data_IF_337621685037
#
_entry.id   IF_337621685037
#
_cell.length_a   1.000
_cell.length_b   1.000
_cell.length_c   1.000
_cell.angle_alpha   90.00
_cell.angle_beta   90.00
_cell.angle_gamma   90.00
#
_symmetry.space_group_name_H-M   'P 1'
#
loop_
_entity.id
_entity.type
_entity.pdbx_description
1 polymer ?
#
# COMPACT_ATOMS: atom_id res chain seq x y z
N UNK A 1 -1.01 -1.27 -0.80
CA UNK A 1 -1.97 -0.63 0.24
C UNK A 1 -1.69 0.27 1.28
N UNK A 2 -2.18 1.51 1.17
CA UNK A 2 -2.35 2.80 1.49
C UNK A 2 -3.34 2.80 2.66
N UNK A 3 -2.67 3.19 3.78
CA UNK A 3 -3.66 3.24 4.85
C UNK A 3 -4.32 4.62 5.18
N UNK A 4 -3.74 5.49 4.23
CA UNK A 4 -4.00 6.55 4.72
C UNK A 4 -5.44 6.67 3.55
N UNK A 5 -5.53 5.98 2.67
CA UNK A 5 -6.67 5.99 1.66
C UNK A 5 -8.38 5.26 1.85
N UNK A 6 -7.51 4.27 2.93
CA UNK A 6 -8.34 3.36 3.45
C UNK A 6 -9.61 3.53 4.76
N UNK A 7 -10.86 4.22 4.21
CA UNK A 7 -11.96 4.30 5.47
C UNK A 7 -11.95 3.48 5.95
N UNK A 8 -11.06 3.59 7.52
CA UNK A 8 -11.39 2.93 8.73
C UNK A 8 -12.90 2.87 9.08
N UNK A 9 -13.14 1.78 9.16
CA UNK A 9 -14.42 1.69 10.35
C UNK A 9 -14.21 2.30 11.66
N UNK A 10 -15.18 2.92 12.05
CA UNK A 10 -15.33 3.31 13.55
C UNK A 10 -14.47 2.65 14.83
N UNK A 11 -14.64 1.31 14.57
CA UNK A 11 -14.21 0.64 16.00
C UNK A 11 -12.58 0.62 15.76
N UNK A 12 -11.98 0.29 14.43
CA UNK A 12 -10.80 0.34 14.35
C UNK A 12 -10.12 1.51 14.16
N UNK A 13 -10.87 2.67 14.19
CA UNK A 13 -10.44 4.17 14.91
C UNK A 13 -10.26 4.18 16.27
N UNK A 14 -11.17 3.81 16.92
CA UNK A 14 -11.40 3.46 17.94
C UNK A 14 -9.82 3.31 18.69
N UNK A 15 -9.42 2.06 18.53
CA UNK A 15 -8.56 1.32 18.65
C UNK A 15 -7.30 1.93 18.70
N UNK A 16 -7.12 2.23 17.13
CA UNK A 16 -6.33 3.17 16.56
C UNK A 16 -5.87 4.38 17.73
N UNK A 17 -7.30 5.23 18.13
CA UNK A 17 -6.79 6.17 19.38
C UNK A 17 -6.77 6.19 20.62
N UNK A 18 -7.07 4.57 20.79
CA UNK A 18 -6.73 4.37 22.51
C UNK A 18 -4.94 4.03 22.45
N UNK A 19 -4.61 3.22 21.18
CA UNK A 19 -2.91 3.06 21.32
C UNK A 19 -2.17 4.21 21.14
N UNK A 20 -2.41 4.96 20.21
CA UNK A 20 -1.75 6.32 20.33
C UNK A 20 -1.97 7.31 21.47
N UNK A 21 -2.94 7.43 22.43
CA UNK A 21 -3.28 7.87 23.38
C UNK A 21 -2.16 6.67 24.65
N UNK A 22 -2.00 5.50 24.67
CA UNK A 22 -1.07 5.19 25.35
C UNK A 22 0.19 5.20 24.93
N UNK A 23 0.79 5.42 23.90
CA UNK A 23 1.74 5.45 23.43
C UNK A 23 2.70 6.74 23.93
N UNK A 24 1.77 8.01 23.43
CA UNK A 24 2.07 8.84 24.56
C UNK A 24 1.86 9.33 25.98
N UNK A 25 1.27 8.72 26.84
CA UNK A 25 1.53 7.68 27.99
C UNK A 25 2.62 7.46 28.34
N UNK A 26 3.43 6.58 27.30
CA UNK A 26 4.64 5.86 27.51
C UNK A 26 5.48 6.66 27.86
N UNK A 27 5.79 7.31 26.16
CA UNK A 27 6.93 8.63 26.13
C UNK A 27 7.08 9.71 26.82
N UNK A 28 5.92 10.03 27.74
CA UNK A 28 5.56 10.99 28.81
C UNK A 28 6.44 10.32 30.14
N UNK A 29 6.36 9.29 30.28
CA UNK A 29 6.67 8.37 31.58
C UNK A 29 5.66 7.90 32.87
N UNK A 30 4.30 7.83 32.07
CA UNK A 30 3.00 8.10 33.03
C UNK A 30 2.91 7.04 33.78
N UNK A 31 2.41 7.16 34.68
CA UNK A 31 2.48 5.72 35.76
C UNK A 31 1.42 4.89 35.37
N UNK A 32 0.19 5.52 34.86
CA UNK A 32 -1.11 4.85 34.31
C UNK A 32 -0.99 4.00 32.51
N UNK A 33 0.14 4.64 32.19
CA UNK A 33 0.25 3.65 30.47
C UNK A 33 0.40 2.23 31.37
N UNK A 34 -1.23 1.77 30.35
CA UNK A 34 -1.31 0.60 29.97
C UNK A 34 0.22 -0.60 29.64
N UNK A 35 0.30 -0.13 28.53
CA UNK A 35 1.74 -0.71 27.34
C UNK A 35 3.02 0.06 28.20
N UNK A 36 4.19 -0.72 29.46
CA UNK A 36 5.36 -0.33 29.89
C UNK A 36 6.38 -0.50 28.57
N UNK A 37 6.66 -1.31 28.16
CA UNK A 37 7.74 -1.92 26.73
C UNK A 37 7.29 -1.70 25.58
N UNK A 38 8.20 -1.34 24.55
CA UNK A 38 8.65 -1.29 23.27
C UNK A 38 7.85 -2.27 22.50
N UNK A 39 7.98 -3.56 23.14
CA UNK A 39 7.73 -5.05 22.51
C UNK A 39 6.18 -5.51 22.67
N UNK A 40 5.20 -4.63 23.93
CA UNK A 40 4.57 -4.75 23.90
C UNK A 40 3.31 -3.72 22.91
N UNK A 41 4.08 -2.55 23.03
CA UNK A 41 3.59 -1.70 21.35
C UNK A 41 3.07 -2.19 20.23
N UNK A 42 4.51 -2.50 19.78
CA UNK A 42 4.82 -3.62 18.75
C UNK A 42 3.69 -5.02 18.53
N UNK A 43 3.43 -5.37 19.46
CA UNK A 43 2.54 -6.47 19.27
C UNK A 43 1.08 -6.11 19.29
N UNK A 44 1.00 -5.19 19.84
CA UNK A 44 -0.63 -4.27 19.38
C UNK A 44 -1.04 -3.95 18.20
N UNK A 45 0.43 -3.42 17.87
CA UNK A 45 0.24 -2.65 16.11
C UNK A 45 0.15 -3.03 15.35
N UNK A 46 1.07 -4.87 15.58
CA UNK A 46 0.85 -5.87 14.70
C UNK A 46 -0.77 -6.09 14.77
N UNK A 47 -1.15 -6.57 15.91
CA UNK A 47 -2.40 -6.47 16.20
C UNK A 47 -3.50 -6.01 15.16
N UNK A 48 -3.83 -5.06 15.57
CA UNK A 48 -4.35 -4.08 14.71
C UNK A 48 -4.24 -3.86 13.24
N UNK A 49 -2.65 -4.17 12.87
CA UNK A 49 -2.69 -4.26 11.47
C UNK A 49 -3.14 -5.63 10.99
N UNK A 50 -3.38 -6.29 11.55
CA UNK A 50 -3.97 -7.67 11.19
C UNK A 50 -5.23 -7.65 11.16
N UNK A 51 -5.91 -7.17 11.86
CA UNK A 51 -7.46 -7.10 12.32
C UNK A 51 -7.74 -5.73 10.71
N UNK A 52 -7.03 -4.72 10.61
CA UNK A 52 -7.32 -3.99 9.09
C UNK A 52 -7.21 -4.31 7.69
N UNK A 53 -6.10 -5.45 7.95
CA UNK A 53 -6.06 -6.42 6.94
C UNK A 53 -7.15 -7.29 6.24
N UNK A 54 -7.60 -7.90 7.54
CA UNK A 54 -8.75 -8.55 7.61
C UNK A 54 -9.78 -8.32 6.98
N UNK A 55 -10.09 -7.13 7.65
CA UNK A 55 -11.26 -6.53 7.05
C UNK A 55 -11.35 -5.70 5.74
N UNK A 56 -10.38 -5.57 5.32
CA UNK A 56 -9.93 -4.53 4.20
C UNK A 56 -10.16 -5.85 2.76
N UNK A 57 -9.94 -7.74 3.53
CA UNK A 57 -9.96 -8.77 2.73
C UNK A 57 -10.93 -9.44 2.44
N UNK A 58 -12.19 -9.15 3.62
CA UNK A 58 -13.43 -9.01 3.57
C UNK A 58 -14.59 -8.35 2.94
N UNK A 59 -14.07 -7.37 2.77
CA UNK A 59 -14.45 -5.63 2.24
C UNK A 59 -14.55 -5.91 0.61
N UNK A 60 -12.81 -6.47 -0.20
CA UNK A 60 -13.02 -7.07 -1.12
C UNK A 60 -13.43 -8.07 -1.94
N UNK A 61 -13.77 -9.43 -0.62
CA UNK A 61 -14.20 -10.38 -0.96
C UNK A 61 -16.12 -10.20 -1.16
N UNK A 62 -16.41 -9.55 -0.44
CA UNK A 62 -17.55 -8.80 -0.16
C UNK A 62 -17.95 -7.95 -1.89
N UNK A 63 -16.89 -7.23 -2.34
CA UNK A 63 -17.11 -6.35 -3.50
C UNK A 63 -16.89 -8.18 -4.32
N UNK A 64 -16.24 -8.71 -4.72
CA UNK A 64 -16.09 -9.84 -6.05
C UNK A 64 -17.55 -10.34 -5.56
N UNK A 65 -18.12 -10.84 -4.46
CA UNK A 65 -19.73 -11.46 -4.32
C UNK A 65 -20.73 -10.35 -5.50
N UNK A 66 -20.53 -9.09 -4.84
CA UNK A 66 -21.40 -8.49 -5.48
C UNK A 66 -21.41 -8.33 -7.05
N UNK A 67 -19.99 -8.11 -7.52
CA UNK A 67 -19.81 -8.51 -8.80
C UNK A 67 -20.02 -9.22 -9.69
N UNK A 68 -19.65 -10.95 -9.03
CA UNK A 68 -19.72 -11.59 -10.05
C UNK A 68 -21.29 -12.27 -9.65
N UNK A 69 -22.17 -12.33 -8.49
CA UNK A 69 -23.66 -12.08 -8.65
C UNK A 69 -24.09 -10.93 -10.09
N UNK A 70 -23.69 -9.98 -10.02
CA UNK A 70 -24.09 -9.03 -11.02
C UNK A 70 -23.40 -9.82 -12.68
N UNK A 71 -22.46 -10.28 -12.40
CA UNK A 71 -21.84 -11.19 -13.64
C UNK A 71 -23.13 -12.12 -14.19
N UNK A 72 -23.76 -13.16 -13.88
CA UNK A 72 -24.12 -13.96 -13.96
C UNK A 72 -25.76 -13.63 -13.97
N UNK A 73 -26.30 -12.40 -13.21
CA UNK A 73 -27.76 -12.27 -13.49
C UNK A 73 -27.53 -11.82 -15.22
N UNK A 74 -26.75 -10.68 -15.59
CA UNK A 74 -26.33 -10.20 -16.99
C UNK A 74 -26.25 -11.27 -18.39
N UNK A 75 -25.34 -12.51 -17.92
CA UNK A 75 -25.24 -13.40 -18.97
C UNK A 75 -26.47 -14.24 -18.94
N UNK A 76 -27.33 -14.37 -17.88
CA UNK A 76 -29.09 -15.29 -18.06
C UNK A 76 -29.74 -14.45 -18.79
N UNK A 77 -29.90 -12.78 -18.44
CA UNK A 77 -30.33 -11.67 -20.03
C UNK A 77 -30.17 -12.40 -20.85
N UNK A 78 -28.83 -12.15 -21.10
CA UNK A 78 -28.31 -12.01 -22.93
C UNK A 78 -28.39 -13.58 -23.34
N UNK A 79 -28.70 -14.94 -22.40
CA UNK A 79 -29.32 -15.72 -22.99
C UNK A 79 -30.79 -16.50 -23.16
N UNK A 80 -31.36 -14.74 -22.73
CA UNK A 80 -32.96 -15.66 -22.81
C UNK A 80 -33.34 -14.50 -23.71
N UNK A 81 -32.81 -12.94 -23.97
CA UNK A 81 -33.33 -12.24 -25.44
C UNK A 81 -32.34 -12.80 -26.92
N UNK A 82 -31.41 -13.63 -26.73
CA UNK A 82 -30.50 -14.18 -28.19
C UNK A 82 -31.95 -15.10 -29.02
N UNK A 83 -32.90 -15.24 -29.06
CA UNK A 83 -33.99 -15.59 -29.63
C UNK A 83 -35.07 -14.76 -30.91
N UNK A 84 -34.46 -13.46 -30.76
CA UNK A 84 -35.45 -12.20 -31.66
C UNK A 84 -34.52 -11.10 -31.82
N UNK A 85 -34.49 -11.05 -33.07
CA UNK A 85 -34.72 -9.69 -34.56
C UNK A 85 -33.45 -8.93 -34.16
N UNK A 86 -32.43 -8.73 -34.60
CA UNK A 86 -31.79 -7.67 -35.76
C UNK A 86 -31.71 -6.26 -35.32
N UNK A 87 -32.08 -5.88 -34.25
CA UNK A 87 -31.84 -4.80 -34.11
C UNK A 87 -30.52 -4.26 -33.27
N UNK A 88 -29.71 -5.65 -32.68
CA UNK A 88 -28.76 -4.93 -31.12
C UNK A 88 -27.79 -5.18 -31.69
N UNK A 89 -26.69 -5.18 -32.65
CA UNK A 89 -25.50 -5.15 -32.71
C UNK A 89 -24.71 -4.39 -32.01
N UNK A 90 -25.21 -3.06 -31.72
CA UNK A 90 -24.75 -1.88 -30.66
C UNK A 90 -24.99 -2.32 -29.65
N UNK A 91 -26.25 -2.81 -28.89
CA UNK A 91 -26.20 -3.01 -27.54
C UNK A 91 -25.76 -4.63 -27.35
N UNK A 92 -25.59 -5.38 -28.13
CA UNK A 92 -24.68 -6.47 -27.83
C UNK A 92 -22.90 -6.02 -27.12
N UNK A 93 -21.96 -5.13 -27.80
CA UNK A 93 -20.92 -4.59 -27.99
C UNK A 93 -20.86 -3.82 -26.84
N UNK A 94 -21.92 -2.88 -26.97
CA UNK A 94 -22.01 -2.27 -24.96
C UNK A 94 -22.15 -3.31 -24.23
N UNK A 95 -22.86 -4.25 -23.84
CA UNK A 95 -23.08 -5.44 -22.84
C UNK A 95 -21.58 -6.12 -22.75
N UNK A 96 -21.38 -6.43 -24.00
CA UNK A 96 -19.50 -7.29 -23.78
C UNK A 96 -18.65 -6.30 -23.54
N UNK A 97 -18.60 -5.03 -23.57
CA UNK A 97 -18.09 -4.20 -22.72
C UNK A 97 -18.41 -4.15 -21.31
N UNK A 98 -19.09 -4.06 -20.96
CA UNK A 98 -19.41 -4.01 -19.52
C UNK A 98 -19.27 -5.54 -18.87
N UNK A 99 -19.60 -6.44 -19.24
CA UNK A 99 -19.10 -7.78 -18.78
C UNK A 99 -17.51 -7.91 -18.52
N UNK A 100 -16.88 -7.24 -19.46
CA UNK A 100 -15.35 -7.33 -19.81
C UNK A 100 -14.86 -6.35 -18.57
N UNK A 101 -15.42 -5.14 -18.49
CA UNK A 101 -15.40 -4.58 -16.94
C UNK A 101 -15.46 -4.96 -16.01
N UNK A 102 -16.65 -5.66 -15.62
CA UNK A 102 -16.94 -6.47 -14.60
C UNK A 102 -15.73 -7.40 -14.00
N UNK A 103 -15.21 -8.25 -15.00
CA UNK A 103 -14.18 -9.35 -15.31
C UNK A 103 -12.79 -8.66 -14.95
N UNK A 104 -12.44 -7.60 -15.01
CA UNK A 104 -11.17 -6.78 -14.93
C UNK A 104 -11.31 -5.95 -13.77
N UNK A 105 -12.48 -6.09 -12.85
CA UNK A 105 -12.85 -5.35 -11.47
C UNK A 105 -12.11 -6.28 -10.32
N UNK A 106 -13.32 -7.72 -11.21
CA UNK A 106 -13.08 -8.86 -10.47
C UNK A 106 -11.23 -9.07 -10.14
N UNK A 107 -10.66 -9.29 -11.06
CA UNK A 107 -9.39 -9.76 -10.89
C UNK A 107 -8.75 -8.76 -10.51
N UNK A 108 -8.37 -7.62 -10.34
CA UNK A 108 -7.82 -6.22 -10.04
C UNK A 108 -8.33 -6.53 -8.07
N UNK A 109 -9.72 -7.00 -7.79
CA UNK A 109 -10.10 -7.10 -6.44
C UNK A 109 -8.92 -8.44 -5.86
N UNK A 110 -8.99 -10.00 -6.44
CA UNK A 110 -8.05 -10.92 -6.70
C UNK A 110 -6.94 -10.39 -6.72
N UNK A 111 -6.30 -9.47 -7.37
CA UNK A 111 -5.02 -9.39 -7.13
C UNK A 111 -4.67 -8.84 -5.72
N UNK A 112 -5.33 -7.72 -5.39
CA UNK A 112 -5.27 -6.82 -4.18
C UNK A 112 -5.48 -7.82 -3.10
N UNK A 113 -6.56 -8.67 -3.15
CA UNK A 113 -6.31 -9.61 -2.06
C UNK A 113 -5.23 -10.99 -1.95
N UNK A 114 -4.49 -11.18 -3.05
CA UNK A 114 -3.25 -11.84 -3.23
C UNK A 114 -1.88 -10.94 -2.35
N UNK A 115 -2.22 -9.65 -2.79
CA UNK A 115 -1.09 -8.89 -1.71
C UNK A 115 -1.28 -8.53 -0.88
N UNK A 116 -2.65 -8.79 -0.12
CA UNK A 116 -2.64 -8.38 1.05
C UNK A 116 -2.41 -9.82 1.74
N UNK A 117 -2.71 -10.76 1.51
CA UNK A 117 -2.17 -12.14 1.74
C UNK A 117 -1.08 -12.24 2.21
N UNK A 118 -0.29 -12.21 1.29
CA UNK A 118 1.56 -11.44 1.28
C UNK A 118 2.22 -11.14 2.31
N UNK A 119 1.30 -9.88 2.62
CA UNK A 119 1.59 -8.65 3.88
C UNK A 119 1.52 -9.49 4.60
N UNK A 120 0.45 -10.22 5.39
CA UNK A 120 -0.37 -10.83 6.42
C UNK A 120 0.55 -12.15 7.00
N UNK A 121 1.76 -13.06 5.68
CA UNK A 121 2.20 -13.63 5.93
C UNK A 121 3.58 -13.47 6.46
N UNK A 122 4.06 -12.13 5.91
CA UNK A 122 5.05 -11.85 6.41
C UNK A 122 5.02 -11.18 7.62
N UNK A 123 4.25 -10.67 8.11
CA UNK A 123 3.76 -9.71 9.97
C UNK A 123 3.94 -11.20 10.86
N UNK A 124 4.01 -12.13 10.62
CA UNK A 124 4.13 -13.48 11.47
C UNK A 124 5.44 -13.66 11.75
N UNK A 125 6.42 -13.12 10.57
CA UNK A 125 7.86 -13.52 10.85
C UNK A 125 8.54 -12.56 11.82
N UNK A 126 8.88 -12.55 12.92
CA UNK A 126 9.72 -11.39 13.92
C UNK A 126 10.87 -10.59 12.91
N UNK A 127 11.70 -11.66 11.90
CA UNK A 127 13.40 -11.09 11.41
C UNK A 127 12.55 -10.33 10.44
N UNK A 128 11.56 -10.73 9.71
CA UNK A 128 10.86 -10.15 8.50
C UNK A 128 9.89 -9.00 8.45
N UNK A 129 9.43 -8.62 9.53
CA UNK A 129 8.57 -7.45 9.96
C UNK A 129 8.98 -6.47 8.91
N UNK A 130 8.09 -6.24 8.11
CA UNK A 130 8.44 -4.92 7.12
C UNK A 130 7.89 -3.68 7.79
N UNK A 131 9.41 -2.41 7.87
CA UNK A 131 8.54 -1.26 8.31
C UNK A 131 8.06 -0.61 7.61
N UNK A 132 6.81 -0.35 8.32
CA UNK A 132 5.58 0.51 7.02
C UNK A 132 5.44 1.69 8.36
N UNK A 133 6.03 2.58 7.35
CA UNK A 133 5.62 4.38 8.06
C UNK A 133 4.15 4.29 9.06
N UNK A 134 3.34 4.12 7.97
CA UNK A 134 1.84 4.28 8.08
C UNK A 134 1.49 3.42 9.11
N UNK A 135 1.83 2.52 9.61
CA UNK A 135 1.39 1.65 11.08
C UNK A 135 2.03 2.11 12.04
N UNK A 136 3.90 2.04 12.21
CA UNK A 136 4.57 2.48 12.95
C UNK A 136 4.72 3.60 13.79
N UNK A 137 3.98 4.34 12.69
CA UNK A 137 3.55 6.19 13.18
C UNK A 137 2.16 6.43 12.62
N UNK A 138 1.17 5.66 12.61
CA UNK A 138 -0.19 5.43 12.65
C UNK A 138 -0.58 6.61 13.10
N UNK A 139 -0.36 7.06 14.71
CA UNK A 139 -0.68 8.66 15.13
C UNK A 139 -0.31 10.16 14.47
N UNK A 140 0.89 9.68 13.64
CA UNK A 140 1.60 11.24 12.56
C UNK A 140 0.57 10.77 11.48
N UNK A 141 0.14 9.89 10.75
CA UNK A 141 -0.05 9.62 9.39
C UNK A 141 -2.12 9.63 9.48
N UNK A 142 -2.41 9.27 10.98
CA UNK A 142 -3.96 9.03 10.69
C UNK A 142 -4.21 10.56 10.97
N UNK A 143 -4.01 11.85 11.75
CA UNK A 143 -4.26 12.68 11.91
C UNK A 143 -3.94 14.01 11.19
N UNK A 144 -2.53 14.09 10.59
CA UNK A 144 -2.13 15.04 10.20
C UNK A 144 -1.57 14.64 8.56
N UNK A 145 -1.82 13.48 8.14
CA UNK A 145 -1.59 12.53 6.63
C UNK A 145 -0.15 12.67 6.63
N UNK A 146 0.90 13.00 7.39
CA UNK A 146 2.20 12.79 7.46
C UNK A 146 2.84 13.71 8.50
N UNK A 147 4.11 13.72 8.13
CA UNK A 147 5.22 14.30 9.25
C UNK A 147 4.99 15.90 8.98
N UNK A 148 5.42 17.07 9.82
CA UNK A 148 5.47 18.17 9.60
C UNK A 148 7.37 18.48 9.06
N UNK A 149 7.94 17.79 9.66
CA UNK A 149 9.09 17.94 9.35
C UNK A 149 9.92 16.50 8.67
N UNK A 150 10.40 16.79 7.78
CA UNK A 150 11.46 15.36 6.74
C UNK A 150 12.96 16.40 6.51
N UNK A 151 13.70 15.66 7.32
CA UNK A 151 15.41 16.16 6.79
C UNK A 151 16.21 14.56 6.53
N UNK A 152 16.66 15.29 5.41
CA UNK A 152 17.91 13.81 5.43
C UNK A 152 19.35 14.59 4.59
N UNK A 153 20.10 13.56 4.75
CA UNK A 153 21.15 13.37 4.00
C UNK A 153 21.53 12.12 3.10
N UNK A 154 20.53 12.20 2.39
CA UNK A 154 20.47 10.37 1.20
C UNK A 154 21.81 10.39 0.72
N UNK A 155 22.34 8.89 0.30
CA UNK A 155 22.91 8.33 -0.51
C UNK A 155 23.33 9.20 -1.87
N UNK A 156 24.53 9.56 -2.01
CA UNK A 156 24.94 10.36 -3.48
C UNK A 156 25.12 8.98 -4.13
N UNK A 157 25.10 8.18 -4.51
CA UNK A 157 25.21 6.81 -5.66
C UNK A 157 24.81 7.29 -6.67
N UNK A 158 25.53 6.83 -7.60
CA UNK A 158 25.71 7.40 -9.19
C UNK A 158 24.97 6.51 -9.77
N UNK A 159 23.55 5.94 -10.35
CA UNK A 159 23.04 5.37 -11.23
C UNK A 159 24.16 4.16 -11.92
N UNK A 160 25.21 3.81 -12.46
CA UNK A 160 26.07 2.95 -12.44
C UNK A 160 26.34 1.66 -11.31
N UNK A 161 26.11 2.47 -10.19
CA UNK A 161 26.46 1.80 -8.63
C UNK A 161 25.22 1.34 -8.11
N UNK A 162 24.06 1.87 -8.43
CA UNK A 162 22.86 1.09 -7.91
C UNK A 162 22.79 -0.54 -8.15
N UNK A 163 22.89 -1.08 -6.54
CA UNK A 163 22.63 -2.25 -6.24
C UNK A 163 21.91 -2.28 -4.65
N UNK A 164 21.58 -3.96 -4.86
CA UNK A 164 20.69 -3.81 -3.38
C UNK A 164 21.91 -4.29 -2.14
N UNK A 165 21.35 -3.47 -1.03
CA UNK A 165 22.14 -3.27 -0.24
C UNK A 165 22.06 -4.49 0.83
N UNK A 166 22.13 -5.57 1.11
CA UNK A 166 21.66 -7.07 1.67
C UNK A 166 22.55 -7.73 0.72
N UNK A 167 23.22 -7.67 -0.03
CA UNK A 167 24.22 -8.51 -0.55
C UNK A 167 25.54 -7.98 -0.56
N UNK A 168 26.83 -8.83 -0.72
CA UNK A 168 28.00 -8.41 -0.70
C UNK A 168 28.38 -7.90 -2.33
N UNK A 169 29.44 -7.49 -2.32
CA UNK A 169 29.49 -7.00 -3.57
C UNK A 169 29.79 -7.43 -4.72
N UNK A 170 30.20 -8.67 -4.14
CA UNK A 170 31.32 -9.88 -4.68
C UNK A 170 29.93 -10.72 -5.37
N UNK A 171 28.93 -11.05 -4.86
CA UNK A 171 28.17 -11.72 -5.23
C UNK A 171 26.86 -10.89 -5.98
N UNK A 172 27.28 -9.51 -6.52
CA UNK A 172 26.06 -8.53 -7.25
C UNK A 172 25.77 -9.04 -8.16
N UNK A 173 24.87 -9.63 -8.77
CA UNK A 173 24.75 -10.16 -10.39
C UNK A 173 24.83 -8.98 -11.17
N UNK A 174 24.61 -8.79 -12.52
CA UNK A 174 23.68 -7.81 -13.26
C UNK A 174 22.41 -7.72 -13.01
N UNK A 175 21.70 -8.89 -13.12
CA UNK A 175 20.40 -9.01 -12.84
C UNK A 175 19.40 -8.88 -11.78
N UNK A 176 20.85 -8.45 -10.43
CA UNK A 176 20.21 -8.16 -9.09
C UNK A 176 20.03 -6.67 -8.86
N UNK A 177 21.17 -5.68 -9.92
CA UNK A 177 20.75 -4.10 -10.06
C UNK A 177 19.79 -3.89 -10.90
N UNK A 178 19.57 -4.98 -11.87
CA UNK A 178 17.81 -4.64 -13.12
C UNK A 178 17.10 -4.79 -11.70
N UNK A 179 17.13 -5.73 -11.33
CA UNK A 179 15.85 -5.95 -10.27
C UNK A 179 15.60 -4.71 -9.24
N UNK A 180 16.76 -4.62 -8.51
CA UNK A 180 16.94 -3.39 -7.69
C UNK A 180 16.04 -2.22 -8.06
N UNK A 181 16.26 -1.69 -9.34
CA UNK A 181 16.71 -0.29 -9.79
C UNK A 181 14.84 -0.46 -10.45
N UNK A 182 14.45 -1.42 -10.91
CA UNK A 182 12.87 -1.95 -10.88
C UNK A 182 12.08 -2.18 -9.64
N UNK A 183 12.38 -2.51 -8.60
CA UNK A 183 11.97 -2.18 -7.05
C UNK A 183 11.47 -0.66 -7.03
N UNK A 184 12.95 0.07 -7.07
CA UNK A 184 13.07 1.51 -6.78
C UNK A 184 12.12 2.32 -7.35
N UNK A 185 11.92 2.05 -8.68
CA UNK A 185 10.74 2.86 -9.80
C UNK A 185 9.37 2.23 -9.73
N UNK A 186 9.26 0.74 -9.11
CA UNK A 186 7.85 0.59 -8.67
C UNK A 186 7.48 1.33 -6.90
N UNK A 187 8.71 1.61 -6.37
CA UNK A 187 8.63 1.56 -4.80
C UNK A 187 7.55 3.44 -5.15
N UNK A 188 8.47 4.48 -6.05
CA UNK A 188 7.92 5.58 -6.43
C UNK A 188 6.86 5.51 -6.92
N UNK A 189 6.28 4.72 -8.33
CA UNK A 189 5.18 5.10 -9.54
C UNK A 189 3.92 4.24 -8.26
N UNK A 190 4.25 3.26 -7.51
CA UNK A 190 2.91 2.68 -6.51
C UNK A 190 2.38 4.21 -5.61
N UNK A 191 3.47 5.39 -5.34
CA UNK A 191 2.61 6.52 -4.91
C UNK A 191 2.87 7.22 -5.40
N UNK A 192 3.34 7.92 -6.70
CA UNK A 192 3.16 9.04 -7.51
C UNK A 192 2.89 8.60 -8.69
N UNK A 193 1.50 8.23 -9.00
CA UNK A 193 0.84 7.94 -10.33
C UNK A 193 1.38 8.59 -11.49
N UNK A 194 1.71 10.04 -11.19
CA UNK A 194 1.93 11.21 -11.98
C UNK A 194 3.09 10.87 -13.11
N UNK A 195 4.00 10.54 -11.84
CA UNK A 195 5.54 10.16 -12.75
C UNK A 195 5.57 8.69 -13.36
N UNK A 196 4.95 9.12 -14.90
CA UNK A 196 5.39 8.17 -15.72
C UNK A 196 6.16 7.54 -16.86
N UNK A 197 6.99 8.57 -16.79
CA UNK A 197 8.31 8.39 -17.72
C UNK A 197 9.76 7.88 -16.42
N UNK A 198 10.56 6.87 -16.80
CA UNK A 198 11.72 6.81 -16.06
C UNK A 198 12.77 6.64 -16.95
N UNK A 199 13.91 7.69 -16.79
CA UNK A 199 15.28 7.40 -17.64
C UNK A 199 16.28 6.57 -17.35
N UNK A 200 15.61 6.23 -15.62
CA UNK A 200 16.91 5.00 -15.29
C UNK A 200 18.33 5.63 -15.02
N UNK A 201 18.76 6.66 -15.01
CA UNK A 201 19.75 7.52 -15.06
C UNK A 201 20.00 8.45 -14.07
N UNK A 202 19.48 8.60 -13.45
CA UNK A 202 19.18 9.33 -12.02
C UNK A 202 20.08 9.10 -10.91
N UNK A 203 20.97 9.42 -10.08
CA UNK A 203 21.41 8.81 -8.86
C UNK A 203 20.62 8.67 -7.98
N UNK A 204 21.00 7.79 -6.66
CA UNK A 204 19.93 7.16 -6.01
C UNK A 204 18.89 8.00 -5.17
N UNK A 205 20.11 9.34 -4.59
CA UNK A 205 18.80 10.08 -4.01
C UNK A 205 17.52 10.68 -4.26
N UNK A 206 17.62 10.78 -5.64
CA UNK A 206 16.26 10.95 -6.24
C UNK A 206 15.07 10.29 -5.89
N UNK A 207 15.15 9.08 -5.44
CA UNK A 207 14.12 7.64 -4.90
C UNK A 207 13.99 8.27 -3.72
N UNK A 208 15.12 8.54 -3.08
CA UNK A 208 14.72 9.65 -1.61
C UNK A 208 14.17 10.68 -1.34
N UNK A 209 13.96 11.30 -2.51
CA UNK A 209 13.51 12.54 -2.75
C UNK A 209 11.79 12.58 -2.51
N UNK A 210 12.00 11.38 -3.40
CA UNK A 210 9.76 10.62 -3.48
C UNK A 210 9.19 10.32 -2.28
N UNK A 211 10.68 9.30 -1.84
CA UNK A 211 10.23 8.85 -0.57
C UNK A 211 10.07 9.39 0.67
N UNK A 212 10.86 10.27 0.74
CA UNK A 212 10.47 11.87 1.84
C UNK A 212 9.44 12.48 1.53
N UNK A 213 8.83 12.46 0.46
CA UNK A 213 7.76 13.72 0.03
C UNK A 213 7.03 13.05 0.61
N UNK A 214 6.63 11.49 0.55
CA UNK A 214 5.61 10.35 0.68
C UNK A 214 5.38 10.69 1.85
N UNK A 215 5.93 11.10 2.99
CA UNK A 215 6.22 10.96 4.61
C UNK A 215 4.92 12.21 4.83
N UNK A 216 5.42 13.44 4.14
CA UNK A 216 5.02 14.34 4.20
C UNK A 216 3.73 14.60 4.35
N UNK A 217 3.38 15.65 5.44
CA UNK A 217 1.52 16.60 5.59
C UNK A 217 1.79 17.39 4.32
N UNK A 218 0.50 17.50 3.97
CA UNK A 218 0.55 18.83 2.88
C UNK A 218 1.21 20.42 3.66
N UNK A 219 1.31 20.77 4.64
CA UNK A 219 1.85 21.98 5.00
C UNK A 219 3.29 21.41 5.55
N UNK A 220 3.80 20.94 5.42
CA UNK A 220 4.84 20.07 5.67
C UNK A 220 6.40 20.47 5.10
N UNK A 221 7.85 20.62 5.91
CA UNK A 221 8.85 21.12 5.34
C UNK A 221 9.90 20.06 4.83
N UNK A 222 9.93 20.02 4.04
CA UNK A 222 11.00 19.03 3.47
C UNK A 222 12.71 19.81 3.10
N UNK A 223 13.72 18.89 3.53
CA UNK A 223 15.15 19.73 3.48
C UNK A 223 15.68 18.48 3.33
N UNK A 224 16.43 18.56 2.41
CA UNK A 224 17.42 17.35 2.11
C UNK A 224 19.11 17.99 1.43
N UNK A 225 19.85 17.28 2.37
CA UNK A 225 21.52 17.69 1.71
C UNK A 225 21.48 17.11 0.77
N UNK A 226 22.00 17.70 -0.54
CA UNK A 226 22.12 17.20 -1.91
C UNK A 226 23.59 17.41 -2.64
N UNK A 227 24.08 16.65 -3.59
CA UNK A 227 25.21 16.87 -4.10
C UNK A 227 25.05 17.54 -5.74
#
# INVERSE_FOLDING_TARGET
FNVRSNNLKPHLKNKLNELKYEKRKYFENSPSAKYKTPDEFKKQEIRLFEEILNERIESLESDIAVLSHSEKRKEKQTGLFGAELNIEAKNIKKEKQELQQIGNRIKQCEDEISKLDHVKKRLNEPDKKPFVWDIDFAEVFADKGGFDIVIGNPPYVRQEKIAPPNKLKEEITLQDRQDYKQKLINSVSNRFPVVTTWDKKSDLYIYFYFHGLSLLNNTGVFCFITS
#
